data_IF_483113401474
#
_entry.id   IF_483113401474
#
_cell.length_a   1.000
_cell.length_b   1.000
_cell.length_c   1.000
_cell.angle_alpha   90.00
_cell.angle_beta   90.00
_cell.angle_gamma   90.00
#
_symmetry.space_group_name_H-M   'P 1'
#
loop_
_entity.id
_entity.type
_entity.pdbx_description
1 polymer ?
#
# COMPACT_ATOMS: atom_id res chain seq x y z
N UNK A 1 -41.96 9.00 -3.19
CA UNK A 1 -40.57 8.70 -3.48
C UNK A 1 -39.18 8.63 -2.03
N UNK A 2 -38.96 7.82 -1.25
CA UNK A 2 -38.18 7.91 -0.33
C UNK A 2 -37.13 6.51 -0.16
N UNK A 3 -36.46 6.79 -1.10
CA UNK A 3 -35.10 5.99 -1.31
C UNK A 3 -34.13 5.96 -1.81
N UNK A 4 -32.97 7.38 -1.73
CA UNK A 4 -32.00 7.71 -2.38
C UNK A 4 -30.99 8.19 -1.29
N UNK A 5 -31.13 7.89 -0.29
CA UNK A 5 -29.73 8.17 0.56
C UNK A 5 -29.05 6.84 1.25
N UNK A 6 -30.03 5.40 0.62
CA UNK A 6 -29.24 4.89 1.17
C UNK A 6 -27.98 3.70 0.82
N UNK A 7 -27.63 4.57 -0.34
CA UNK A 7 -26.23 3.82 -1.19
C UNK A 7 -24.85 3.81 -0.67
N UNK A 8 -25.11 5.47 -0.02
CA UNK A 8 -23.44 6.00 0.04
C UNK A 8 -23.24 5.38 1.44
N UNK A 9 -23.58 4.51 1.85
CA UNK A 9 -22.91 4.09 3.37
C UNK A 9 -22.35 2.32 2.90
N UNK A 10 -22.46 1.80 2.06
CA UNK A 10 -22.03 0.45 1.62
C UNK A 10 -20.35 0.82 0.90
N UNK A 11 -20.32 1.87 0.53
CA UNK A 11 -19.08 1.81 -0.24
C UNK A 11 -17.75 2.53 0.84
N UNK A 12 -18.04 2.24 2.33
CA UNK A 12 -17.20 2.90 3.09
C UNK A 12 -16.83 1.05 4.27
N UNK A 13 -17.84 0.48 3.65
CA UNK A 13 -17.56 -1.01 4.63
C UNK A 13 -16.62 -2.12 4.05
N UNK A 14 -16.70 -1.66 2.40
CA UNK A 14 -15.34 -2.86 2.18
C UNK A 14 -13.99 -2.08 2.51
N UNK A 15 -13.68 -1.28 3.03
CA UNK A 15 -12.24 -1.50 3.68
C UNK A 15 -11.65 -2.44 4.44
N UNK A 16 -11.69 -3.39 4.11
CA UNK A 16 -11.03 -4.32 5.16
C UNK A 16 -10.94 -4.71 6.66
N UNK A 17 -12.12 -5.72 6.74
CA UNK A 17 -12.22 -6.12 8.74
C UNK A 17 -11.52 -6.83 8.84
N UNK A 18 -10.35 -6.62 8.26
CA UNK A 18 -8.71 -7.11 9.68
C UNK A 18 -7.85 -5.85 9.88
N UNK A 19 -8.16 -4.66 9.86
CA UNK A 19 -7.17 -4.22 10.22
C UNK A 19 -7.05 -4.15 11.83
N UNK A 20 -5.69 -4.86 11.65
CA UNK A 20 -5.08 -5.76 13.04
C UNK A 20 -3.89 -4.33 13.38
N UNK A 21 -3.68 -3.72 14.43
CA UNK A 21 -2.78 -3.10 15.44
C UNK A 21 -1.44 -3.84 15.37
N UNK A 22 -0.75 -2.99 14.83
CA UNK A 22 0.59 -3.22 15.21
C UNK A 22 1.50 -2.34 16.42
N UNK A 23 2.84 -3.24 16.72
CA UNK A 23 3.74 -2.25 17.26
C UNK A 23 5.03 -2.09 16.09
N UNK A 24 5.14 -3.92 15.72
CA UNK A 24 6.21 -4.04 14.65
C UNK A 24 5.48 -4.84 13.86
N UNK A 25 6.62 -4.98 12.72
CA UNK A 25 6.19 -6.11 11.42
C UNK A 25 5.95 -7.66 11.78
N UNK A 26 6.49 -8.32 13.26
CA UNK A 26 6.81 -9.06 13.63
C UNK A 26 4.96 -9.29 13.96
N UNK A 27 4.63 -8.11 14.52
CA UNK A 27 3.05 -8.47 14.97
C UNK A 27 2.07 -8.85 13.58
N UNK A 28 2.43 -8.60 12.44
CA UNK A 28 1.23 -8.90 11.08
C UNK A 28 1.89 -10.33 10.66
N UNK A 29 1.37 -11.13 9.51
CA UNK A 29 1.12 -12.37 9.28
C UNK A 29 2.55 -11.64 7.77
N UNK A 30 2.38 -12.90 7.46
CA UNK A 30 4.10 -12.88 6.78
C UNK A 30 4.18 -12.16 5.39
N UNK A 31 2.49 -11.98 4.84
CA UNK A 31 2.40 -11.36 3.83
C UNK A 31 1.64 -9.60 4.30
N UNK A 32 2.01 -9.28 5.31
CA UNK A 32 2.05 -7.87 5.61
C UNK A 32 3.03 -6.95 6.33
N UNK A 33 3.00 -5.84 6.53
CA UNK A 33 3.95 -4.89 7.18
C UNK A 33 3.07 -3.81 8.33
N UNK A 34 3.57 -3.56 8.70
CA UNK A 34 3.26 -2.20 10.58
C UNK A 34 3.04 -0.90 9.72
N UNK A 35 2.44 -0.69 9.73
CA UNK A 35 2.20 1.20 9.26
C UNK A 35 1.95 1.80 9.84
N UNK A 36 2.53 3.16 10.26
CA UNK A 36 2.11 4.33 11.09
C UNK A 36 0.73 5.30 10.48
N UNK A 37 -0.52 4.71 10.59
CA UNK A 37 -1.71 5.58 9.58
C UNK A 37 -1.95 7.05 10.69
N UNK A 38 -0.68 7.74 10.99
CA UNK A 38 -0.78 9.29 11.62
C UNK A 38 -1.37 8.81 13.27
N UNK A 39 -2.01 8.55 13.93
CA UNK A 39 -2.65 7.99 15.21
C UNK A 39 -2.51 6.77 15.47
N UNK A 40 -2.66 5.45 14.69
CA UNK A 40 -3.00 4.26 14.97
C UNK A 40 -1.45 3.55 14.09
N UNK A 41 -0.64 2.74 14.65
CA UNK A 41 0.11 1.56 13.57
C UNK A 41 -0.87 0.25 13.25
N UNK A 42 -1.27 0.12 12.10
CA UNK A 42 -1.94 -1.19 11.51
C UNK A 42 -0.88 -1.73 10.22
N UNK A 43 -1.68 -3.36 10.40
CA UNK A 43 -0.87 -4.51 9.73
C UNK A 43 -1.57 -4.28 8.19
N UNK A 44 -1.08 -3.47 7.27
CA UNK A 44 -1.30 -3.57 5.86
C UNK A 44 -0.76 -4.52 5.24
N UNK A 45 -1.58 -5.06 3.95
CA UNK A 45 -0.90 -5.94 2.92
C UNK A 45 -0.03 -5.43 2.20
N UNK A 46 1.40 -6.30 1.78
CA UNK A 46 2.03 -5.93 1.06
C UNK A 46 1.77 -5.80 -0.43
N UNK A 47 2.00 -5.22 -1.02
CA UNK A 47 2.02 -4.38 -2.29
C UNK A 47 1.83 -5.64 -3.49
N UNK A 48 1.28 -5.24 -4.50
CA UNK A 48 1.06 -6.58 -6.23
C UNK A 48 1.90 -5.77 -6.99
N UNK A 49 2.48 -6.09 -8.10
CA UNK A 49 3.12 -5.96 -8.97
C UNK A 49 2.30 -5.31 -9.63
N UNK A 50 2.69 -3.78 -9.88
CA UNK A 50 2.24 -2.24 -10.71
C UNK A 50 1.45 -1.11 -10.01
N UNK A 51 1.47 -1.71 -8.45
CA UNK A 51 1.21 -0.76 -7.32
C UNK A 51 2.58 0.06 -7.41
N UNK A 52 2.14 0.99 -6.40
CA UNK A 52 2.90 2.23 -5.67
C UNK A 52 3.08 1.51 -4.25
N UNK A 53 4.56 1.73 -4.20
CA UNK A 53 5.28 1.29 -2.91
C UNK A 53 6.17 2.31 -2.30
N UNK A 54 6.70 1.96 -0.74
CA UNK A 54 7.55 2.33 -0.14
C UNK A 54 7.09 3.78 0.12
N UNK A 55 5.60 4.22 0.78
CA UNK A 55 5.09 5.37 1.12
C UNK A 55 5.25 5.44 2.53
N UNK A 56 4.78 6.66 2.76
CA UNK A 56 4.26 6.95 4.70
C UNK A 56 3.20 6.17 4.97
N UNK A 57 2.35 5.78 4.48
CA UNK A 57 1.46 4.88 4.53
C UNK A 57 1.51 3.01 3.39
N UNK A 58 2.14 3.17 2.97
CA UNK A 58 2.06 1.82 2.09
C UNK A 58 3.84 1.24 2.67
N UNK A 59 2.87 -0.27 2.36
CA UNK A 59 3.88 -1.20 2.10
C UNK A 59 4.65 -1.54 1.05
N UNK A 60 5.89 -2.70 1.43
CA UNK A 60 6.92 -3.01 0.65
C UNK A 60 6.12 -3.80 -0.38
N UNK A 61 6.77 -4.37 -1.41
CA UNK A 61 6.28 -5.19 -2.66
C UNK A 61 6.26 -6.52 -2.07
N UNK A 62 5.41 -7.62 -2.50
CA UNK A 62 5.53 -8.93 -2.33
C UNK A 62 6.48 -9.40 -2.96
N UNK A 63 6.95 -10.55 -2.31
CA UNK A 63 8.28 -11.92 -2.65
C UNK A 63 8.16 -12.05 -4.61
N UNK A 64 8.96 -11.97 -4.93
CA UNK A 64 9.24 -12.00 -6.53
C UNK A 64 9.07 -10.33 -7.01
N UNK A 65 8.73 -9.50 -5.82
CA UNK A 65 8.89 -8.16 -6.83
C UNK A 65 9.68 -7.57 -5.83
N UNK A 66 10.43 -6.27 -6.49
CA UNK A 66 10.85 -4.91 -6.13
C UNK A 66 9.89 -3.81 -6.54
N UNK A 67 10.38 -2.48 -5.34
CA UNK A 67 10.20 -1.54 -5.48
C UNK A 67 11.07 -0.68 -6.39
N UNK A 68 10.71 -0.39 -7.80
CA UNK A 68 11.43 0.29 -8.61
C UNK A 68 11.04 1.80 -8.40
N UNK A 69 12.27 2.82 -8.04
CA UNK A 69 11.69 3.84 -7.96
C UNK A 69 11.44 4.53 -8.86
N UNK A 70 10.21 5.60 -8.89
CA UNK A 70 10.12 6.38 -10.25
C UNK A 70 11.09 7.77 -10.18
N UNK A 71 11.67 7.84 -11.39
CA UNK A 71 12.54 9.55 -11.40
C UNK A 71 11.95 10.49 -10.37
N UNK A 72 12.68 11.22 -10.24
CA UNK A 72 12.82 12.02 -9.82
C UNK A 72 12.27 13.62 -10.05
N UNK A 73 11.02 13.47 -10.62
CA UNK A 73 10.51 14.68 -11.01
C UNK A 73 9.95 15.59 -9.91
N UNK A 74 10.62 16.38 -10.39
CA UNK A 74 10.43 17.88 -9.54
C UNK A 74 9.35 18.21 -9.08
N UNK A 75 8.34 18.09 -10.15
CA UNK A 75 6.69 18.48 -10.24
C UNK A 75 5.52 17.54 -9.70
N UNK A 76 6.21 16.61 -8.34
CA UNK A 76 5.20 15.48 -7.98
C UNK A 76 5.41 15.56 -6.81
N UNK A 77 4.25 16.83 -6.20
CA UNK A 77 4.52 17.62 -4.69
C UNK A 77 3.74 16.44 -3.99
N UNK A 78 2.80 15.36 -4.34
CA UNK A 78 2.34 14.34 -4.07
C UNK A 78 2.97 13.08 -4.35
N UNK A 79 3.88 13.06 -3.54
CA UNK A 79 4.37 11.34 -4.25
C UNK A 79 3.58 10.66 -2.96
N UNK A 80 3.10 9.83 -2.91
CA UNK A 80 2.33 8.78 -1.70
C UNK A 80 3.04 7.52 -1.90
N UNK A 81 3.99 7.48 -2.75
CA UNK A 81 4.79 5.96 -2.48
C UNK A 81 6.31 6.34 -3.49
N UNK A 82 7.47 5.80 -3.09
CA UNK A 82 8.73 6.03 -3.71
C UNK A 82 8.76 5.92 -4.73
N UNK A 83 8.13 4.38 -5.25
CA UNK A 83 8.42 3.77 -6.76
C UNK A 83 6.96 3.00 -7.11
N UNK A 84 7.00 1.84 -7.81
CA UNK A 84 6.15 1.04 -8.55
C UNK A 84 6.62 -0.38 -8.02
N UNK A 85 5.86 -1.80 -7.81
CA UNK A 85 6.24 -3.13 -7.58
C UNK A 85 6.34 -3.48 -9.27
N UNK A 86 7.68 -3.89 -9.26
CA UNK A 86 7.65 -4.59 -10.51
C UNK A 86 8.40 -5.98 -10.48
N UNK A 87 8.13 -7.17 -11.19
CA UNK A 87 8.37 -8.36 -10.95
C UNK A 87 9.81 -8.39 -11.43
N UNK A 88 10.66 -9.38 -10.31
CA UNK A 88 12.17 -9.22 -10.77
C UNK A 88 12.30 -9.83 -11.80
N UNK A 89 11.74 -10.67 -12.93
CA UNK A 89 11.82 -11.21 -14.23
C UNK A 89 11.52 -9.82 -15.39
N UNK A 90 11.16 -8.76 -14.63
CA UNK A 90 10.65 -7.67 -15.70
C UNK A 90 11.70 -6.28 -15.34
N UNK A 91 13.01 -6.48 -14.37
CA UNK A 91 14.18 -5.61 -13.66
C UNK A 91 15.31 -5.96 -14.65
N UNK A 92 15.56 -4.93 -15.93
CA UNK A 92 16.76 -5.18 -16.52
C UNK A 92 17.61 -4.36 -15.42
N UNK A 93 18.91 -5.19 -15.14
CA UNK A 93 19.73 -4.40 -14.48
C UNK A 93 20.92 -4.03 -15.11
N UNK A 94 20.67 -3.15 -16.59
CA UNK A 94 21.58 -2.43 -17.32
C UNK A 94 21.48 -1.13 -17.13
N UNK A 95 21.69 -0.77 -16.24
CA UNK A 95 22.77 0.71 -15.33
C UNK A 95 23.46 0.95 -14.69
#
# INVERSE_FOLDING_TARGET
MKYLCAVLCIGLLSANANAKSCKTSLDCGMYECCKHLGLINQCLELRDEGETCNGKFLCGCKLGSLCVEREKSVWNTFKVGAGICSALANINWDN
#
